data_IF_614250870323
#
_entry.id   IF_614250870323
#
_cell.length_a   1.000
_cell.length_b   1.000
_cell.length_c   1.000
_cell.angle_alpha   90.00
_cell.angle_beta   90.00
_cell.angle_gamma   90.00
#
_symmetry.space_group_name_H-M   'P 1'
#
loop_
_entity.id
_entity.type
_entity.pdbx_description
1 polymer ?
#
# COMPACT_ATOMS: atom_id res chain seq x y z
N UNK A 1 2.42 -0.81 -16.34
CA UNK A 1 2.18 -1.59 -15.24
C UNK A 1 3.33 -0.32 -14.24
N UNK A 2 2.76 0.27 -13.13
CA UNK A 2 3.25 0.85 -12.50
C UNK A 2 3.01 0.31 -11.21
N UNK A 3 4.23 0.86 -9.93
CA UNK A 3 4.48 -0.03 -8.40
C UNK A 3 4.64 0.99 -7.78
N UNK A 4 3.27 0.48 -6.70
CA UNK A 4 3.93 1.73 -5.47
C UNK A 4 4.33 0.90 -4.18
N UNK A 5 5.24 1.05 -3.47
CA UNK A 5 5.89 0.68 -2.26
C UNK A 5 5.45 1.43 -1.33
N UNK A 6 4.83 0.46 -0.85
CA UNK A 6 4.65 1.37 1.05
C UNK A 6 5.41 0.55 1.95
N UNK A 7 5.81 1.67 2.78
CA UNK A 7 6.73 0.91 4.25
C UNK A 7 6.24 1.78 5.35
N UNK A 8 6.19 1.03 6.13
CA UNK A 8 5.85 0.87 7.50
C UNK A 8 6.22 -0.09 8.57
N UNK A 9 6.43 0.68 10.33
CA UNK A 9 6.50 -0.49 11.03
C UNK A 9 5.07 -1.16 11.48
N UNK A 10 5.93 -2.98 11.01
CA UNK A 10 4.37 -3.54 11.57
C UNK A 10 4.60 -4.22 13.13
N UNK A 11 3.41 -3.73 14.30
CA UNK A 11 3.36 -3.65 15.24
C UNK A 11 3.22 -5.37 15.51
N UNK A 12 3.94 -5.47 16.43
CA UNK A 12 4.37 -7.44 16.88
C UNK A 12 2.85 -8.11 16.75
N UNK A 13 2.86 -9.71 16.24
CA UNK A 13 1.74 -10.34 16.34
C UNK A 13 0.59 -9.85 15.50
N UNK A 14 1.13 -8.63 14.48
CA UNK A 14 -0.79 -7.83 13.43
C UNK A 14 -0.27 -8.76 12.06
N UNK A 15 0.49 -9.02 11.50
CA UNK A 15 0.62 -9.78 10.39
C UNK A 15 -0.68 -10.63 9.95
N UNK A 16 -1.29 -11.42 10.75
CA UNK A 16 -2.64 -12.17 10.27
C UNK A 16 -3.42 -11.68 10.22
N UNK A 17 -3.85 -10.21 11.31
CA UNK A 17 -5.05 -9.01 11.34
C UNK A 17 -4.78 -8.48 9.78
N UNK A 18 -3.68 -8.28 9.57
CA UNK A 18 -3.51 -7.52 8.22
C UNK A 18 -4.08 -8.14 7.44
N UNK A 19 -3.54 -9.63 7.35
CA UNK A 19 -3.86 -10.24 6.09
C UNK A 19 -5.34 -10.40 5.98
N UNK A 20 -6.33 -10.57 6.86
CA UNK A 20 -7.64 -10.42 7.09
C UNK A 20 -8.27 -8.86 6.48
N UNK A 21 -7.63 -8.26 7.37
CA UNK A 21 -8.22 -7.08 7.25
C UNK A 21 -8.37 -6.60 5.17
N UNK A 22 -7.30 -6.95 4.71
CA UNK A 22 -6.87 -7.10 3.49
C UNK A 22 -7.84 -7.93 2.39
N UNK A 23 -7.71 -9.24 2.59
CA UNK A 23 -8.50 -9.84 1.80
C UNK A 23 -10.33 -9.69 2.33
N UNK A 24 -11.08 -9.46 3.44
CA UNK A 24 -12.22 -8.98 3.26
C UNK A 24 -12.12 -7.16 2.58
N UNK A 25 -11.49 -6.24 2.16
CA UNK A 25 -11.28 -5.55 1.62
C UNK A 25 -10.86 -5.58 -0.09
N UNK A 26 -10.53 -6.35 -0.33
CA UNK A 26 -10.10 -7.13 -1.67
C UNK A 26 -11.19 -7.71 -2.21
N UNK A 27 -12.27 -8.27 -1.58
CA UNK A 27 -13.88 -8.60 -1.81
C UNK A 27 -14.91 -7.87 -2.13
N UNK A 28 -13.86 -6.22 -2.00
CA UNK A 28 -14.87 -5.01 -2.10
C UNK A 28 -14.76 -4.47 -3.75
N UNK A 29 -15.25 -3.30 -3.97
CA UNK A 29 -15.25 -2.51 -4.98
C UNK A 29 -14.05 -1.45 -4.82
N UNK A 30 -13.23 -1.29 -3.62
CA UNK A 30 -12.50 -0.41 -2.97
C UNK A 30 -11.15 -0.80 -4.08
N UNK A 31 -10.41 -1.83 -4.02
CA UNK A 31 -9.39 -2.06 -4.78
C UNK A 31 -9.79 -1.36 -6.65
N UNK A 32 -11.14 -1.75 -7.05
CA UNK A 32 -11.06 -1.52 -8.49
C UNK A 32 -11.11 0.19 -8.48
N UNK A 33 -12.29 0.50 -7.69
CA UNK A 33 -12.19 1.95 -7.45
C UNK A 33 -10.76 2.70 -7.90
N UNK A 34 -9.70 2.18 -6.93
CA UNK A 34 -8.21 2.57 -6.96
C UNK A 34 -7.52 2.02 -8.27
N UNK A 35 -7.75 1.26 -8.75
CA UNK A 35 -7.00 0.43 -9.69
C UNK A 35 -6.05 -0.45 -9.65
N UNK A 36 -6.11 -1.18 -8.65
CA UNK A 36 -4.96 -1.89 -7.94
C UNK A 36 -5.55 -3.35 -8.93
N UNK A 37 -4.54 -3.69 -9.63
CA UNK A 37 -4.02 -4.87 -10.28
C UNK A 37 -3.57 -6.42 -9.76
N UNK A 38 -2.87 -5.93 -8.44
CA UNK A 38 -1.95 -7.23 -7.90
C UNK A 38 -1.81 -5.94 -6.35
N UNK A 39 -1.58 -7.11 -5.05
CA UNK A 39 -1.01 -6.34 -4.15
C UNK A 39 -0.34 -7.72 -3.32
N UNK A 40 0.80 -7.75 -2.76
CA UNK A 40 1.74 -8.13 -2.33
C UNK A 40 1.94 -7.96 -0.49
N UNK A 41 2.14 -8.42 0.36
CA UNK A 41 2.13 -8.06 1.35
C UNK A 41 3.41 -8.60 2.00
N UNK A 42 4.72 -7.87 2.51
CA UNK A 42 5.80 -8.19 3.13
C UNK A 42 5.89 -8.28 4.38
N UNK A 43 6.95 -8.89 5.29
CA UNK A 43 7.22 -8.65 6.74
C UNK A 43 8.83 -9.07 6.69
N UNK A 44 9.64 -7.90 7.16
CA UNK A 44 10.99 -7.99 7.66
C UNK A 44 11.94 -7.39 8.75
N UNK A 45 12.42 -7.85 9.73
CA UNK A 45 12.54 -7.03 10.74
C UNK A 45 11.85 -5.95 11.71
N UNK A 46 9.90 -6.58 11.50
CA UNK A 46 9.46 -5.47 12.33
C UNK A 46 8.65 -4.39 11.31
N UNK A 47 9.49 -4.88 10.29
CA UNK A 47 8.81 -3.64 9.21
C UNK A 47 8.22 -4.81 8.25
N UNK A 48 6.88 -3.57 7.57
CA UNK A 48 6.02 -4.11 6.75
C UNK A 48 6.06 -3.07 5.57
N UNK A 49 6.08 -4.22 4.26
CA UNK A 49 5.84 -3.50 3.10
C UNK A 49 4.81 -4.20 2.18
N UNK A 50 4.19 -3.13 1.52
CA UNK A 50 3.19 -2.98 0.82
C UNK A 50 3.35 -2.72 -0.78
N UNK A 51 3.38 -3.73 -1.46
CA UNK A 51 3.81 -3.49 -3.13
C UNK A 51 2.14 -3.90 -3.87
N UNK A 52 1.52 -2.85 -4.40
CA UNK A 52 0.76 -2.36 -4.64
C UNK A 52 0.93 -2.49 -6.80
N UNK A 53 0.67 -3.50 -7.33
CA UNK A 53 1.08 -3.01 -9.02
C UNK A 53 0.27 -2.50 -9.55
N UNK A 54 -0.31 -1.92 -10.48
CA UNK A 54 -1.65 -1.27 -11.44
C UNK A 54 -0.74 -1.15 -12.93
N UNK A 55 -1.85 -0.80 -13.42
CA UNK A 55 -1.50 -0.70 -14.89
C UNK A 55 -1.51 1.01 -15.12
N UNK A 56 -1.60 2.34 -14.28
CA UNK A 56 -1.79 3.27 -14.23
C UNK A 56 -1.13 3.76 -13.08
N UNK A 57 -0.21 4.91 -12.42
CA UNK A 57 -0.43 5.62 -11.16
C UNK A 57 -1.88 5.66 -10.67
N UNK A 58 -1.62 4.73 -9.17
CA UNK A 58 -2.79 4.80 -8.62
C UNK A 58 -2.93 5.81 -7.69
N UNK A 59 -2.23 7.00 -7.50
CA UNK A 59 -2.01 8.17 -6.72
C UNK A 59 -3.52 8.93 -6.70
N UNK A 60 -3.42 9.19 -7.53
CA UNK A 60 -5.12 10.67 -8.17
C UNK A 60 -6.17 9.80 -7.28
N UNK A 61 -6.42 8.28 -7.62
CA UNK A 61 -7.96 7.28 -7.43
C UNK A 61 -7.37 7.25 -6.30
N UNK A 62 -6.58 6.88 -5.37
CA UNK A 62 -6.01 6.48 -4.20
C UNK A 62 -6.82 7.96 -3.46
N UNK A 63 -6.49 9.30 -3.43
CA UNK A 63 -6.76 10.24 -2.88
C UNK A 63 -8.03 10.55 -3.15
N UNK A 64 -9.16 10.36 -4.33
CA UNK A 64 -10.23 10.35 -4.32
C UNK A 64 -10.99 9.26 -3.39
N UNK A 65 -10.34 8.03 -3.52
CA UNK A 65 -10.94 7.32 -2.24
C UNK A 65 -11.06 6.97 -0.71
N UNK A 66 -9.89 8.18 -0.30
CA UNK A 66 -9.81 8.81 0.81
C UNK A 66 -10.96 9.54 1.35
N UNK A 67 -11.94 9.38 0.72
CA UNK A 67 -13.55 10.19 1.21
C UNK A 67 -14.62 8.94 1.12
N UNK A 68 -14.35 7.60 0.84
CA UNK A 68 -14.96 6.88 0.51
C UNK A 68 -14.87 5.84 2.12
N UNK A 69 -16.43 5.71 2.19
CA UNK A 69 -16.55 4.67 3.90
C UNK A 69 -15.59 3.45 3.91
N UNK A 70 -15.69 2.94 2.55
CA UNK A 70 -14.98 1.73 2.65
C UNK A 70 -13.00 2.04 2.95
N UNK A 71 -12.82 2.97 2.40
CA UNK A 71 -11.74 3.75 2.36
C UNK A 71 -11.08 3.82 4.07
N UNK A 72 -12.02 5.06 4.58
CA UNK A 72 -11.82 5.01 6.15
C UNK A 72 -11.89 3.69 7.46
N UNK A 73 -13.14 2.64 6.13
CA UNK A 73 -13.03 1.22 7.20
C UNK A 73 -11.09 0.80 6.90
N UNK A 74 -11.11 0.50 6.31
CA UNK A 74 -9.82 -0.39 6.26
C UNK A 74 -8.55 0.18 6.46
N UNK A 75 -8.68 1.57 6.29
CA UNK A 75 -7.52 3.02 7.24
C UNK A 75 -7.83 2.41 8.93
N UNK A 76 -8.72 2.66 9.30
CA UNK A 76 -9.03 2.76 10.80
C UNK A 76 -8.53 1.62 11.51
N UNK A 77 -8.61 0.22 10.56
CA UNK A 77 -8.27 -0.89 11.12
C UNK A 77 -6.85 -1.13 10.65
N UNK A 78 -6.32 -0.78 9.94
CA UNK A 78 -5.04 -1.02 9.70
C UNK A 78 -4.61 0.01 10.72
N UNK A 79 -4.76 0.78 11.06
CA UNK A 79 -4.04 1.94 11.81
C UNK A 79 -3.36 1.34 13.67
N UNK A 80 -4.38 0.23 13.82
CA UNK A 80 -4.11 -0.51 14.99
C UNK A 80 -3.24 -1.42 14.69
N UNK A 81 -2.15 -1.41 13.55
CA UNK A 81 -1.75 -3.07 13.10
C UNK A 81 -0.44 -2.41 12.54
N UNK A 82 -0.46 -1.14 12.23
CA UNK A 82 1.06 -0.53 12.01
C UNK A 82 0.82 0.83 12.25
N UNK A 83 2.19 1.25 12.22
CA UNK A 83 2.87 2.99 12.78
C UNK A 83 3.56 3.09 11.74
N UNK A 84 3.79 4.03 11.48
CA UNK A 84 4.57 5.01 10.74
C UNK A 84 5.72 4.77 10.46
N UNK A 85 6.84 4.42 9.61
CA UNK A 85 8.37 4.17 9.74
C UNK A 85 8.60 5.03 9.97
N UNK A 86 8.84 6.58 9.33
CA UNK A 86 9.34 7.99 9.47
C UNK A 86 8.48 8.57 10.53
N UNK A 87 9.29 9.02 12.00
CA UNK A 87 8.30 10.19 13.02
C UNK A 87 7.94 11.37 12.07
N UNK A 88 8.30 11.99 11.06
CA UNK A 88 7.65 12.87 10.47
C UNK A 88 6.74 13.01 9.59
N UNK A 89 6.38 11.55 9.55
CA UNK A 89 4.78 11.12 8.43
C UNK A 89 3.75 12.45 8.96
N UNK A 90 3.41 12.67 7.87
CA UNK A 90 2.05 13.82 7.79
C UNK A 90 0.91 13.30 6.58
N UNK A 91 1.24 12.67 5.79
CA UNK A 91 0.43 11.88 4.63
C UNK A 91 0.62 10.72 3.95
N UNK A 92 -0.08 10.22 3.43
CA UNK A 92 0.08 8.65 3.03
C UNK A 92 1.52 8.70 1.88
N UNK A 93 1.93 9.59 1.30
CA UNK A 93 2.72 9.86 0.24
C UNK A 93 3.90 9.38 1.07
N UNK A 94 3.90 10.21 2.48
CA UNK A 94 5.80 10.30 3.45
C UNK A 94 5.81 8.87 3.64
N UNK A 95 4.92 7.37 3.44
CA UNK A 95 5.17 5.84 3.27
C UNK A 95 5.84 5.32 1.97
N UNK A 96 5.91 6.33 1.23
CA UNK A 96 5.55 5.60 -0.33
C UNK A 96 7.11 5.72 -0.86
N UNK A 97 7.72 4.50 -0.65
CA UNK A 97 9.04 4.48 -1.35
C UNK A 97 8.61 4.67 -3.09
N UNK A 98 10.41 5.55 -3.28
CA UNK A 98 10.42 6.02 -4.38
C UNK A 98 11.29 4.99 -5.31
N UNK A 99 10.99 3.93 -6.13
CA UNK A 99 12.13 3.67 -7.64
C UNK A 99 12.87 4.27 -8.11
N UNK A 100 14.18 4.23 -7.94
CA UNK A 100 14.78 5.19 -8.76
C UNK A 100 15.36 4.07 -9.71
N UNK A 101 15.47 3.25 -10.00
CA UNK A 101 15.54 2.44 -11.43
C UNK A 101 14.20 1.35 -11.31
N UNK A 102 14.55 0.83 -12.86
CA UNK A 102 13.52 0.16 -13.07
C UNK A 102 13.75 -0.90 -14.40
N UNK A 103 14.03 -2.14 -14.05
CA UNK A 103 14.34 -2.88 -15.46
C UNK A 103 13.49 -4.10 -15.71
N UNK A 104 13.21 -4.56 -17.43
CA UNK A 104 12.11 -5.40 -17.93
C UNK A 104 13.47 -6.43 -18.96
N UNK A 105 12.84 -7.25 -19.34
CA UNK A 105 13.42 -8.29 -20.05
C UNK A 105 13.72 -7.25 -21.63
N UNK A 106 12.49 -6.20 -21.78
CA UNK A 106 13.23 -5.01 -23.05
C UNK A 106 14.25 -4.14 -22.45
N UNK A 107 14.53 -3.87 -21.71
CA UNK A 107 15.51 -2.60 -21.08
C UNK A 107 15.36 -2.32 -19.54
N UNK A 108 16.09 -1.53 -19.47
CA UNK A 108 16.61 -0.38 -18.14
C UNK A 108 16.16 0.88 -18.33
N UNK A 109 15.76 1.50 -17.34
CA UNK A 109 15.32 3.22 -17.25
C UNK A 109 15.35 3.61 -16.18
N UNK A 110 15.76 4.80 -15.59
CA UNK A 110 15.70 5.70 -14.09
C UNK A 110 14.71 5.98 -14.25
N UNK A 111 14.18 6.71 -13.43
CA UNK A 111 12.75 6.47 -12.97
C UNK A 111 12.49 8.42 -12.87
#
# INVERSE_FOLDING_TARGET
>A
MHRSLIVARLKPDKADDIARIFAESDATELPHMIGVSRRALFRFHGLYFHLVEADEDITPNLYRARSHPLYEDINTRLAQCVEPYDPGWKEPKDAMAEPFYVWTKEGGRLQ
#
